data_IF_296163449816
#
_entry.id   IF_296163449816
#
_cell.length_a   1.000
_cell.length_b   1.000
_cell.length_c   1.000
_cell.angle_alpha   90.00
_cell.angle_beta   90.00
_cell.angle_gamma   90.00
#
_symmetry.space_group_name_H-M   'P 1'
#
loop_
_entity.id
_entity.type
_entity.pdbx_description
1 polymer ?
#
# COMPACT_ATOMS: atom_id res chain seq x y z
N UNK A 1 -11.73 -20.35 -9.50
CA UNK A 1 -11.89 -19.14 -9.19
C UNK A 1 -12.60 -19.02 -8.54
N UNK A 2 -12.42 -18.61 -6.94
CA UNK A 2 -13.74 -18.54 -5.84
C UNK A 2 -14.48 -17.68 -6.29
N UNK A 3 -15.70 -17.88 -5.66
CA UNK A 3 -16.63 -17.08 -5.15
C UNK A 3 -17.25 -16.98 -3.80
N UNK A 4 -17.48 -16.03 -3.76
CA UNK A 4 -18.35 -15.35 -2.08
C UNK A 4 -20.14 -15.27 -2.51
N UNK A 5 -21.07 -15.53 -1.77
CA UNK A 5 -22.43 -15.12 -2.20
C UNK A 5 -22.66 -14.33 -0.44
N UNK A 6 -22.75 -13.45 -0.15
CA UNK A 6 -23.79 -12.86 0.61
C UNK A 6 -25.03 -12.42 0.92
N UNK A 7 -25.87 -12.17 2.09
CA UNK A 7 -27.32 -12.10 1.98
C UNK A 7 -27.23 -10.56 2.49
N UNK A 8 -27.61 -9.66 2.35
CA UNK A 8 -27.90 -8.43 3.12
C UNK A 8 -29.65 -8.51 2.93
N UNK A 9 -29.45 -7.73 4.38
CA UNK A 9 -30.66 -7.26 5.06
C UNK A 9 -31.02 -6.19 5.07
N UNK A 10 -32.15 -5.60 5.62
CA UNK A 10 -31.98 -4.04 5.55
C UNK A 10 -31.07 -3.32 6.42
N UNK A 11 -30.34 -3.98 6.91
CA UNK A 11 -29.72 -2.99 7.86
C UNK A 11 -28.60 -2.00 7.78
N UNK A 12 -28.29 -2.00 6.29
CA UNK A 12 -27.79 -0.84 5.41
C UNK A 12 -28.51 0.02 4.96
N UNK A 13 -29.67 -0.20 4.99
CA UNK A 13 -31.07 0.50 3.64
C UNK A 13 -31.93 -1.00 3.19
N UNK A 14 -32.52 -0.51 3.24
CA UNK A 14 -34.04 -1.39 2.03
C UNK A 14 -33.13 -1.19 0.73
N UNK A 15 -32.73 -0.21 0.46
CA UNK A 15 -32.05 -0.19 -0.80
C UNK A 15 -30.77 -1.37 -1.23
N UNK A 16 -30.06 -1.76 0.19
CA UNK A 16 -29.04 -2.48 -0.16
C UNK A 16 -29.42 -4.20 0.20
N UNK A 17 -30.47 -4.38 0.62
CA UNK A 17 -30.94 -5.54 0.57
C UNK A 17 -31.13 -6.42 -0.76
N UNK A 18 -30.47 -8.02 0.04
CA UNK A 18 -30.65 -8.71 -1.34
C UNK A 18 -29.13 -9.70 -1.78
N UNK A 19 -28.82 -10.48 -2.76
CA UNK A 19 -28.30 -10.99 -2.45
C UNK A 19 -26.83 -10.71 -3.32
N UNK A 20 -25.67 -10.77 -3.06
CA UNK A 20 -24.60 -10.51 -3.89
C UNK A 20 -23.76 -11.58 -4.07
N UNK A 21 -22.99 -11.53 -5.45
CA UNK A 21 -21.97 -12.42 -5.62
C UNK A 21 -21.37 -11.61 -6.26
N UNK A 22 -19.94 -11.79 -5.21
CA UNK A 22 -18.63 -11.41 -5.41
C UNK A 22 -17.63 -12.85 -6.06
N UNK A 23 -16.75 -12.56 -7.20
CA UNK A 23 -15.34 -13.67 -7.59
C UNK A 23 -14.29 -12.87 -7.27
N UNK A 24 -13.55 -13.99 -7.18
CA UNK A 24 -11.87 -13.59 -7.26
C UNK A 24 -11.36 -13.48 -8.44
N UNK A 25 -10.70 -12.22 -8.63
CA UNK A 25 -10.19 -11.46 -9.56
C UNK A 25 -8.89 -12.09 -10.56
N UNK A 26 -8.90 -12.48 -11.60
CA UNK A 26 -7.75 -12.87 -12.08
C UNK A 26 -6.26 -11.49 -11.83
N UNK A 27 -5.22 -12.73 -11.32
CA UNK A 27 -3.76 -11.62 -11.24
C UNK A 27 -3.71 -10.55 -12.26
N UNK A 28 -4.18 -10.95 -13.32
CA UNK A 28 -3.85 -9.92 -15.01
C UNK A 28 -5.02 -8.33 -14.73
N UNK A 29 -6.29 -8.77 -13.98
CA UNK A 29 -7.21 -8.19 -13.41
C UNK A 29 -7.17 -6.97 -13.24
N UNK A 30 -6.63 -7.76 -11.34
CA UNK A 30 -6.42 -6.94 -10.50
C UNK A 30 -5.47 -6.06 -10.61
N UNK A 31 -3.75 -6.32 -11.48
CA UNK A 31 -2.48 -5.95 -11.98
C UNK A 31 -3.18 -4.63 -12.65
N UNK A 32 -4.15 -4.53 -13.63
CA UNK A 32 -4.71 -3.47 -14.52
C UNK A 32 -5.22 -2.56 -13.67
N UNK A 33 -5.87 -2.77 -12.77
CA UNK A 33 -6.81 -2.03 -11.60
C UNK A 33 -5.37 -1.05 -11.27
N UNK A 34 -4.90 -1.79 -10.46
CA UNK A 34 -3.70 -0.84 -9.77
C UNK A 34 -2.98 -0.09 -10.14
N UNK A 35 -2.82 0.11 -11.45
CA UNK A 35 -1.75 0.19 -12.96
C UNK A 35 -2.49 1.22 -13.01
N UNK A 36 -3.81 1.48 -13.34
CA UNK A 36 -4.54 2.51 -13.71
C UNK A 36 -5.10 3.49 -12.63
N UNK A 37 -4.89 3.34 -11.54
CA UNK A 37 -5.00 3.86 -10.55
C UNK A 37 -3.64 4.79 -9.70
N UNK A 38 -2.48 4.14 -10.19
CA UNK A 38 -0.86 4.43 -9.70
C UNK A 38 -0.10 5.29 -10.70
N UNK A 39 0.04 6.09 -10.54
CA UNK A 39 1.02 6.90 -11.11
C UNK A 39 2.50 6.52 -10.88
N UNK A 40 3.26 5.67 -11.70
CA UNK A 40 5.05 5.36 -11.77
C UNK A 40 5.65 6.85 -12.66
N UNK A 41 6.33 6.87 -11.88
CA UNK A 41 7.99 7.78 -12.69
C UNK A 41 8.81 6.81 -13.84
N UNK A 42 8.33 7.22 -14.70
CA UNK A 42 8.97 6.57 -16.02
C UNK A 42 10.11 6.22 -16.49
N UNK A 43 10.86 6.57 -15.50
CA UNK A 43 12.37 5.89 -16.11
C UNK A 43 12.71 4.99 -14.28
N UNK A 44 12.21 5.31 -13.39
CA UNK A 44 12.66 5.04 -12.15
C UNK A 44 11.74 3.35 -11.99
N UNK A 45 10.32 3.62 -12.14
CA UNK A 45 9.14 2.73 -12.20
C UNK A 45 8.74 3.23 -10.97
N UNK A 46 8.81 3.65 -10.02
CA UNK A 46 8.88 3.86 -8.92
C UNK A 46 7.63 4.62 -8.66
N UNK A 47 6.42 4.09 -7.31
CA UNK A 47 5.60 4.88 -7.68
C UNK A 47 5.39 5.96 -6.74
N UNK A 48 5.04 7.10 -7.64
CA UNK A 48 4.72 8.70 -7.36
C UNK A 48 3.68 9.15 -6.99
N UNK A 49 2.29 8.47 -6.80
CA UNK A 49 0.90 8.76 -6.47
C UNK A 49 0.31 7.59 -6.55
N UNK A 50 -0.53 7.14 -5.74
CA UNK A 50 -1.45 5.87 -5.72
C UNK A 50 -3.15 6.59 -5.19
N UNK A 51 -3.77 6.32 -5.90
CA UNK A 51 -5.48 6.14 -5.39
C UNK A 51 -5.91 5.32 -4.95
N UNK A 52 -5.85 4.81 -3.51
CA UNK A 52 -5.87 3.68 -3.02
C UNK A 52 -7.38 3.49 -2.85
N UNK A 53 -8.22 4.49 -2.60
CA UNK A 53 -9.58 4.45 -2.52
C UNK A 53 -10.38 4.06 -3.92
N UNK A 54 -10.01 4.64 -5.33
CA UNK A 54 -9.99 4.58 -6.60
C UNK A 54 -10.06 3.10 -6.66
N UNK A 55 -8.34 2.20 -6.21
CA UNK A 55 -8.19 0.83 -6.22
C UNK A 55 -9.37 -0.26 -5.51
N UNK A 56 -9.93 0.36 -4.64
CA UNK A 56 -10.63 -0.04 -3.72
C UNK A 56 -11.95 -0.46 -4.35
N UNK A 57 -12.66 0.75 -4.86
CA UNK A 57 -14.16 0.76 -5.47
C UNK A 57 -13.88 -0.38 -6.50
N UNK A 58 -12.88 0.11 -7.56
CA UNK A 58 -13.16 -0.58 -8.98
C UNK A 58 -12.52 -1.83 -8.43
N UNK A 59 -12.04 -2.36 -7.43
CA UNK A 59 -11.81 -4.19 -7.26
C UNK A 59 -13.22 -4.40 -6.51
N UNK A 60 -14.00 -3.99 -5.66
CA UNK A 60 -15.22 -3.81 -5.93
C UNK A 60 -16.26 -4.21 -6.94
N UNK A 61 -16.35 -3.36 -7.67
CA UNK A 61 -17.40 -3.57 -9.10
C UNK A 61 -16.42 -4.65 -9.81
N UNK A 62 -15.10 -5.36 -9.61
CA UNK A 62 -14.71 -5.45 -10.43
C UNK A 62 -14.81 -7.18 -9.98
N UNK A 63 -14.86 -7.07 -9.39
CA UNK A 63 -15.43 -8.21 -8.52
C UNK A 63 -16.95 -8.86 -8.62
N UNK A 64 -18.04 -7.83 -8.20
CA UNK A 64 -19.25 -8.17 -8.40
C UNK A 64 -19.57 -8.93 -9.32
N UNK A 65 -20.29 -9.64 -9.10
CA UNK A 65 -20.88 -10.40 -10.53
C UNK A 65 -22.64 -10.51 -10.51
N UNK A 66 -22.88 -10.49 -9.35
CA UNK A 66 -24.21 -10.71 -9.30
C UNK A 66 -24.80 -9.50 -7.90
N UNK A 67 -25.69 -8.64 -8.31
CA UNK A 67 -26.51 -7.33 -7.17
C UNK A 67 -28.13 -7.72 -7.12
N UNK A 68 -28.65 -7.15 -6.52
CA UNK A 68 -30.11 -6.50 -6.83
C UNK A 68 -30.32 -6.10 -8.02
N UNK A 69 -31.31 -6.29 -8.79
CA UNK A 69 -31.58 -5.73 -10.71
C UNK A 69 -32.31 -4.24 -10.15
N UNK A 70 -33.10 -3.64 -9.28
CA UNK A 70 -33.20 -2.35 -8.80
C UNK A 70 -32.29 -1.13 -8.50
N UNK A 71 -31.27 -1.57 -7.82
CA UNK A 71 -30.43 -0.89 -6.69
C UNK A 71 -29.06 -0.96 -7.00
N UNK A 72 -28.34 -0.99 -7.68
CA UNK A 72 -26.93 -1.69 -8.10
C UNK A 72 -25.65 -0.44 -7.26
N UNK A 73 -25.34 -0.93 -6.76
CA UNK A 73 -23.28 -0.50 -6.56
C UNK A 73 -23.02 -0.47 -7.65
N UNK A 74 -22.22 0.97 -7.80
CA UNK A 74 -22.19 1.54 -8.64
C UNK A 74 -20.53 2.20 -7.68
N UNK A 75 -19.36 2.42 -8.91
CA UNK A 75 -18.45 2.91 -8.74
C UNK A 75 -18.47 4.27 -8.61
N UNK A 76 -19.27 5.18 -9.21
CA UNK A 76 -19.80 6.12 -8.33
C UNK A 76 -20.14 6.32 -6.73
N UNK A 77 -20.93 5.46 -6.79
CA UNK A 77 -21.56 5.04 -5.09
C UNK A 77 -20.49 4.80 -4.14
N UNK A 78 -19.62 4.05 -5.13
CA UNK A 78 -18.43 4.02 -3.87
C UNK A 78 -17.56 5.05 -3.27
N UNK A 79 -16.96 5.68 -4.60
CA UNK A 79 -16.58 6.85 -4.24
C UNK A 79 -17.21 7.99 -3.77
N UNK A 80 -18.45 8.05 -3.59
CA UNK A 80 -19.37 9.59 -3.15
C UNK A 80 -18.51 10.26 -1.90
N UNK A 81 -18.27 11.09 -1.98
CA UNK A 81 -17.90 11.39 -0.34
C UNK A 81 -19.19 12.38 0.15
N UNK A 82 -20.41 12.26 -0.15
CA UNK A 82 -21.62 12.99 -0.04
C UNK A 82 -22.56 11.48 0.50
N UNK A 83 -23.06 12.08 1.96
CA UNK A 83 -23.80 10.56 2.72
C UNK A 83 -24.85 10.33 2.25
N UNK A 84 -25.47 11.43 1.50
CA UNK A 84 -26.65 10.83 0.59
C UNK A 84 -26.46 10.11 -0.89
N UNK A 85 -25.81 10.45 -1.17
CA UNK A 85 -25.02 9.84 -2.41
C UNK A 85 -24.71 8.28 -2.57
N UNK A 86 -23.92 8.36 -1.28
CA UNK A 86 -22.78 6.94 -1.29
C UNK A 86 -23.38 6.04 -0.45
N UNK A 87 -22.09 5.19 -0.24
CA UNK A 87 -22.96 3.46 0.42
C UNK A 87 -22.56 4.14 1.97
N UNK A 88 -23.31 3.45 2.57
CA UNK A 88 -23.09 3.38 4.16
C UNK A 88 -21.46 2.54 4.58
N UNK A 89 -20.70 3.41 5.41
CA UNK A 89 -19.73 3.35 5.34
C UNK A 89 -19.36 1.46 5.73
N UNK A 90 -20.14 1.16 6.50
CA UNK A 90 -20.42 -0.31 7.15
C UNK A 90 -20.81 -1.55 6.30
N UNK A 91 -21.30 -0.89 5.39
CA UNK A 91 -21.06 -2.15 3.81
C UNK A 91 -20.19 -2.34 2.91
N UNK A 92 -19.69 -0.65 2.35
CA UNK A 92 -18.29 -0.71 2.09
C UNK A 92 -17.07 -1.18 2.70
N UNK A 93 -17.28 -1.36 3.77
CA UNK A 93 -15.97 -2.40 4.76
C UNK A 93 -16.57 -3.79 4.58
N UNK A 94 -17.95 -4.09 4.61
CA UNK A 94 -18.20 -5.59 4.31
C UNK A 94 -17.87 -5.97 3.10
N UNK A 95 -17.96 -5.32 1.85
CA UNK A 95 -17.53 -5.45 0.55
C UNK A 95 -15.99 -5.35 0.67
N UNK A 96 -15.53 -4.57 0.86
CA UNK A 96 -13.82 -4.87 0.93
C UNK A 96 -13.57 -6.18 1.87
N UNK A 97 -14.10 -6.30 3.15
CA UNK A 97 -13.53 -7.66 3.88
C UNK A 97 -13.56 -8.46 2.43
N UNK A 98 -14.98 -8.83 1.70
CA UNK A 98 -15.23 -9.60 0.59
C UNK A 98 -13.91 -10.27 -0.15
N UNK A 99 -13.66 -9.00 -0.58
CA UNK A 99 -12.90 -8.72 -1.56
C UNK A 99 -11.38 -8.92 -1.40
N UNK A 100 -10.57 -8.48 -0.48
CA UNK A 100 -9.57 -8.99 0.53
C UNK A 100 -9.58 -10.99 0.46
N UNK A 101 -10.17 -11.33 1.28
CA UNK A 101 -10.44 -12.38 1.60
C UNK A 101 -10.51 -12.98 -0.24
N UNK A 102 -11.46 -12.65 -0.80
CA UNK A 102 -11.19 -13.41 -2.34
C UNK A 102 -10.05 -13.28 -3.19
N UNK A 103 -9.42 -12.26 -2.65
CA UNK A 103 -8.26 -11.86 -4.15
C UNK A 103 -6.87 -12.41 -2.83
N UNK A 104 -6.71 -12.77 -1.55
CA UNK A 104 -5.91 -13.66 -0.80
C UNK A 104 -4.90 -12.49 -0.53
N UNK A 105 -5.80 -10.87 -0.49
CA UNK A 105 -4.55 -9.65 0.16
C UNK A 105 -4.27 -9.75 1.49
N UNK A 106 -2.88 -10.05 1.13
CA UNK A 106 -2.25 -10.10 2.98
C UNK A 106 -2.03 -8.71 3.67
N UNK A 107 -2.25 -9.10 4.96
CA UNK A 107 -2.29 -7.65 5.63
C UNK A 107 -1.17 -6.85 5.19
N UNK A 108 -0.09 -7.30 4.58
CA UNK A 108 1.07 -6.30 4.18
C UNK A 108 0.89 -5.42 2.72
N UNK A 109 -0.05 -6.23 1.79
CA UNK A 109 -0.75 -5.74 0.72
C UNK A 109 -1.91 -4.71 1.26
N UNK A 110 -2.84 -5.19 1.90
CA UNK A 110 -3.84 -4.20 2.41
C UNK A 110 -2.77 -2.87 3.40
N UNK A 111 -1.66 -3.04 3.84
CA UNK A 111 -0.94 -1.91 4.48
C UNK A 111 -0.34 -1.11 3.79
N UNK A 112 0.20 -2.06 2.41
CA UNK A 112 0.08 -1.04 1.44
C UNK A 112 -0.83 -0.12 0.85
N UNK A 113 -2.07 -0.33 0.64
CA UNK A 113 -3.05 0.08 0.49
C UNK A 113 -3.75 1.19 1.35
N UNK A 114 -3.85 0.83 2.10
CA UNK A 114 -4.39 1.70 3.60
C UNK A 114 -3.45 2.46 4.21
N UNK A 115 -1.80 2.00 4.26
CA UNK A 115 -0.83 3.31 5.01
C UNK A 115 0.05 3.60 4.19
N UNK A 116 0.09 4.34 4.02
CA UNK A 116 0.79 5.46 3.26
C UNK A 116 0.21 6.78 4.64
N UNK A 117 0.37 6.52 5.17
CA UNK A 117 0.00 7.86 5.88
C UNK A 117 0.93 8.22 7.42
N UNK A 118 1.89 7.30 7.56
CA UNK A 118 3.25 8.04 8.17
C UNK A 118 4.35 8.04 7.06
N UNK A 119 4.85 9.10 6.58
CA UNK A 119 6.00 9.71 5.90
C UNK A 119 6.24 10.17 7.16
N UNK A 120 6.65 9.81 8.03
CA UNK A 120 7.49 10.24 9.49
C UNK A 120 8.98 10.35 8.88
N UNK A 121 8.97 11.67 8.61
CA UNK A 121 10.74 12.08 8.20
C UNK A 121 11.08 11.55 9.93
N UNK A 122 12.02 10.53 9.90
CA UNK A 122 12.98 10.24 10.39
C UNK A 122 13.75 10.71 9.54
N UNK A 123 14.06 12.06 10.27
CA UNK A 123 15.53 13.02 10.18
C UNK A 123 16.31 12.46 11.18
N UNK A 124 17.40 11.82 11.06
CA UNK A 124 17.93 11.36 12.36
C UNK A 124 18.38 12.79 12.80
N UNK A 125 18.39 12.91 14.13
CA UNK A 125 19.14 13.84 14.63
C UNK A 125 20.53 13.35 14.97
N UNK A 126 21.59 13.76 13.98
CA UNK A 126 22.72 13.55 14.82
C UNK A 126 23.36 13.44 15.80
N UNK A 127 22.93 12.54 16.85
CA UNK A 127 23.73 12.53 18.13
C UNK A 127 24.80 12.89 18.09
N UNK A 128 25.12 14.19 18.04
CA UNK A 128 26.46 14.49 18.39
C UNK A 128 26.55 14.00 20.27
N UNK A 129 27.43 13.31 20.94
CA UNK A 129 27.79 13.38 22.05
C UNK A 129 29.00 12.81 22.52
N UNK A 130 30.30 12.46 22.38
CA UNK A 130 31.19 12.20 23.25
C UNK A 130 32.54 13.14 23.86
N UNK A 131 31.43 13.72 25.16
CA UNK A 131 32.52 14.44 25.69
C UNK A 131 33.30 13.66 26.88
N UNK A 132 35.25 14.06 27.51
CA UNK A 132 35.38 13.74 28.50
C UNK A 132 36.81 12.68 27.75
N UNK A 133 38.00 13.77 27.59
CA UNK A 133 38.79 14.21 28.97
C UNK A 133 40.16 13.44 28.96
N UNK A 134 41.74 14.04 28.83
CA UNK A 134 42.63 13.70 29.52
C UNK A 134 43.58 14.06 29.13
N UNK A 135 44.52 15.06 29.82
CA UNK A 135 45.43 15.42 30.18
C UNK A 135 46.42 16.11 28.75
N UNK A 136 47.25 16.80 29.25
CA UNK A 136 48.09 17.68 29.00
C UNK A 136 49.17 17.64 29.30
N UNK A 137 50.54 17.30 28.70
CA UNK A 137 51.72 16.88 29.38
C UNK A 137 52.38 15.96 28.45
N UNK A 138 53.84 16.85 27.63
CA UNK A 138 55.01 15.96 27.40
C UNK A 138 55.22 15.19 26.76
N UNK A 139 56.50 15.76 25.88
CA UNK A 139 57.50 14.86 24.93
C UNK A 139 58.12 13.97 25.32
N UNK A 140 58.45 12.81 24.42
CA UNK A 140 59.84 12.52 24.08
C UNK A 140 59.92 10.98 22.85
N UNK A 141 60.83 11.41 22.04
CA UNK A 141 61.11 10.03 21.96
C UNK A 141 60.55 8.93 20.42
N UNK A 142 60.76 8.93 19.05
CA UNK A 142 61.49 8.24 18.01
C UNK A 142 61.82 7.25 18.77
N UNK A 143 61.84 6.11 17.60
CA UNK A 143 61.98 6.21 16.06
C UNK A 143 61.43 4.68 15.53
N UNK A 144 61.04 4.45 14.45
CA UNK A 144 61.36 3.13 13.42
C UNK A 144 60.67 2.72 12.39
N UNK A 145 60.60 2.84 11.42
CA UNK A 145 60.53 1.55 10.18
C UNK A 145 59.20 2.04 9.27
N UNK A 146 59.31 2.70 8.23
CA UNK A 146 58.40 2.73 7.01
C UNK A 146 59.67 1.42 6.44
N UNK A 147 59.26 0.78 5.18
CA UNK A 147 58.12 1.10 4.07
C UNK A 147 57.81 -0.85 3.54
N UNK A 148 56.42 -0.74 3.01
CA UNK A 148 56.50 -1.48 1.57
C UNK A 148 55.50 -1.15 1.42
N UNK A 149 55.38 -0.20 0.40
CA UNK A 149 54.28 -0.49 -1.04
C UNK A 149 54.43 -1.44 -2.07
N UNK A 150 53.38 -2.57 -2.54
CA UNK A 150 53.06 -2.80 -3.96
C UNK A 150 52.17 -2.30 -4.74
N UNK A 151 52.54 -2.04 -5.52
CA UNK A 151 52.07 -1.11 -7.00
C UNK A 151 51.49 -2.74 -7.94
N UNK A 152 50.18 -2.60 -8.48
CA UNK A 152 49.61 -2.75 -9.90
C UNK A 152 50.96 -3.83 -10.98
N UNK A 153 49.81 -4.48 -11.81
CA UNK A 153 50.12 -4.71 -13.06
C UNK A 153 49.23 -6.05 -13.29
N UNK A 154 48.03 -5.35 -14.31
CA UNK A 154 47.69 -6.53 -15.93
C UNK A 154 48.64 -6.59 -16.81
N UNK A 155 48.95 -7.99 -17.65
CA UNK A 155 48.64 -7.69 -19.15
C UNK A 155 47.47 -7.99 -19.69
N UNK A 156 46.68 -8.14 -20.47
CA UNK A 156 46.83 -8.45 -22.56
C UNK A 156 45.79 -9.41 -22.40
#
# INVERSE_FOLDING_TARGET
MHTETVIIGEEYGEEYAGKYVFQELTWAKRSRIIQKHTKYHPLTGQVVAADYVAIQAETIIASLKEQPPHKPITLEKLLSEDPANGVPIALGELFSQIVNRLNNLSHEETAFLYGQSDGKSHAQPSQSSASVKSSDGRQNSLPNNQPKQYSNSSPS
#
